data_IF_936457778759
#
_entry.id   IF_936457778759
#
_cell.length_a   1.000
_cell.length_b   1.000
_cell.length_c   1.000
_cell.angle_alpha   90.00
_cell.angle_beta   90.00
_cell.angle_gamma   90.00
#
_symmetry.space_group_name_H-M   'P 1'
#
loop_
_entity.id
_entity.type
_entity.pdbx_description
1 polymer ?
#
# COMPACT_ATOMS: atom_id res chain seq x y z
N UNK A 1 -26.66 12.94 1.50
CA UNK A 1 -26.33 11.69 2.13
C UNK A 1 -25.94 12.46 3.62
N UNK A 2 -26.36 11.80 4.89
CA UNK A 2 -25.80 12.63 5.74
C UNK A 2 -24.31 13.36 6.15
N UNK A 3 -24.22 14.53 6.61
CA UNK A 3 -22.80 14.44 6.48
C UNK A 3 -22.09 13.98 7.35
N UNK A 4 -22.65 12.81 8.41
CA UNK A 4 -21.49 12.31 9.59
C UNK A 4 -21.10 10.75 8.44
N UNK A 5 -21.90 10.72 7.62
CA UNK A 5 -21.62 9.11 6.68
C UNK A 5 -20.91 9.64 5.58
N UNK A 6 -20.88 10.74 4.84
CA UNK A 6 -19.72 11.69 4.01
C UNK A 6 -18.66 11.70 4.82
N UNK A 7 -18.59 11.99 5.92
CA UNK A 7 -17.09 12.16 6.71
C UNK A 7 -16.32 10.69 6.99
N UNK A 8 -17.39 9.39 7.69
CA UNK A 8 -16.79 8.27 7.75
C UNK A 8 -16.53 7.64 6.25
N UNK A 9 -17.26 7.96 4.76
CA UNK A 9 -16.77 7.45 4.15
C UNK A 9 -14.94 8.49 3.42
N UNK A 10 -15.08 9.50 3.91
CA UNK A 10 -14.14 10.06 3.39
C UNK A 10 -12.90 9.25 4.03
N UNK A 11 -12.75 9.12 5.06
CA UNK A 11 -11.99 8.64 6.14
C UNK A 11 -11.47 7.66 5.48
N UNK A 12 -12.26 6.42 5.20
CA UNK A 12 -11.85 5.22 4.82
C UNK A 12 -11.54 5.34 3.29
N UNK A 13 -11.96 6.16 2.86
CA UNK A 13 -11.77 6.09 1.25
C UNK A 13 -10.00 6.14 0.53
N UNK A 14 -10.51 5.53 -0.76
CA UNK A 14 -8.88 5.45 -1.30
C UNK A 14 -8.32 7.11 -1.59
N UNK A 15 -6.96 6.95 -1.94
CA UNK A 15 -5.86 8.31 -2.39
C UNK A 15 -6.58 8.38 -3.68
N UNK A 16 -6.47 9.63 -4.32
CA UNK A 16 -6.82 10.05 -5.25
C UNK A 16 -5.40 10.78 -5.62
N UNK A 17 -4.97 9.97 -6.64
CA UNK A 17 -3.42 10.61 -7.69
C UNK A 17 -3.30 11.68 -8.52
N UNK A 18 -4.50 11.52 -9.12
CA UNK A 18 -4.84 12.60 -10.70
C UNK A 18 -5.72 12.55 -11.03
N UNK A 19 -5.87 13.76 -12.17
CA UNK A 19 -7.44 14.07 -12.53
C UNK A 19 -7.26 14.28 -14.34
N UNK A 20 -7.65 12.86 -15.38
CA UNK A 20 -7.62 13.40 -16.36
C UNK A 20 -9.02 14.15 -16.70
N UNK A 21 -8.49 15.61 -17.00
CA UNK A 21 -9.65 16.64 -17.60
C UNK A 21 -9.70 16.28 -19.35
N UNK A 22 -10.77 16.99 -19.35
CA UNK A 22 -11.58 16.79 -21.03
C UNK A 22 -10.75 18.11 -21.60
N UNK A 23 -9.40 18.36 -21.58
CA UNK A 23 -8.24 19.38 -21.74
C UNK A 23 -7.48 18.70 -21.37
N UNK A 24 -6.28 19.64 -22.50
CA UNK A 24 -4.72 19.39 -22.55
C UNK A 24 -4.20 19.11 -21.60
N UNK A 25 -4.42 19.99 -20.26
CA UNK A 25 -3.74 19.26 -19.10
C UNK A 25 -4.29 18.70 -18.32
N UNK A 26 -3.22 17.55 -17.90
CA UNK A 26 -3.43 16.61 -16.56
C UNK A 26 -3.19 17.52 -15.49
N UNK A 27 -4.13 17.09 -14.60
CA UNK A 27 -3.58 17.39 -13.39
C UNK A 27 -3.45 16.75 -11.95
N UNK A 28 -2.35 16.83 -11.45
CA UNK A 28 -1.94 15.83 -10.23
C UNK A 28 -2.73 16.53 -8.92
N UNK A 29 -3.73 15.58 -8.47
CA UNK A 29 -4.41 15.98 -7.13
C UNK A 29 -3.49 16.50 -5.80
N UNK A 30 -3.60 17.87 -5.30
CA UNK A 30 -3.20 18.65 -4.62
C UNK A 30 -3.84 18.34 -3.49
N UNK A 31 -3.31 17.81 -2.22
CA UNK A 31 -4.28 17.61 -1.08
C UNK A 31 -3.76 18.59 0.03
N UNK A 32 -4.47 18.81 0.57
CA UNK A 32 -4.18 20.06 1.14
C UNK A 32 -3.13 19.80 2.88
N UNK A 33 -2.71 20.81 3.75
CA UNK A 33 -1.42 20.47 4.72
C UNK A 33 -2.41 19.56 5.75
N UNK A 34 -3.62 19.33 5.87
CA UNK A 34 -4.37 18.82 6.67
C UNK A 34 -4.26 17.45 6.68
N UNK A 35 -4.76 17.58 4.97
CA UNK A 35 -4.38 15.92 4.70
C UNK A 35 -2.95 15.18 4.43
N UNK A 36 -1.93 16.20 4.12
CA UNK A 36 -0.75 16.16 3.74
C UNK A 36 -0.16 15.50 4.97
N UNK A 37 -0.33 16.11 6.23
CA UNK A 37 0.02 15.83 7.81
C UNK A 37 -0.61 14.32 8.17
N UNK A 38 -1.76 14.28 7.99
CA UNK A 38 -2.22 12.83 8.27
C UNK A 38 -2.04 11.65 7.42
N UNK A 39 -1.52 11.80 5.99
CA UNK A 39 -1.19 10.98 5.35
C UNK A 39 0.26 10.28 5.85
N UNK A 40 0.90 11.79 6.26
CA UNK A 40 2.80 11.36 6.46
C UNK A 40 2.45 10.67 8.08
N UNK A 41 1.49 11.07 8.44
CA UNK A 41 1.67 10.10 10.01
C UNK A 41 1.44 8.70 9.81
N UNK A 42 0.23 8.23 9.14
CA UNK A 42 0.16 7.19 8.55
C UNK A 42 1.05 6.86 7.81
N UNK A 43 1.34 7.39 7.15
CA UNK A 43 2.69 5.94 5.91
C UNK A 43 3.91 6.11 6.72
N UNK A 44 4.22 7.17 7.95
CA UNK A 44 5.57 6.77 8.85
C UNK A 44 5.20 5.32 10.27
N UNK A 45 3.66 5.23 10.13
CA UNK A 45 3.45 4.14 10.96
C UNK A 45 3.66 3.37 10.57
N UNK A 46 2.97 2.78 9.02
CA UNK A 46 3.20 1.67 8.26
C UNK A 46 4.24 1.35 8.20
N UNK A 47 6.14 2.55 7.77
CA UNK A 47 6.81 1.82 7.44
C UNK A 47 7.56 1.70 8.93
N UNK A 48 7.25 1.85 10.04
CA UNK A 48 7.86 1.61 11.52
C UNK A 48 7.17 0.16 11.41
N UNK A 49 6.03 -0.07 11.40
CA UNK A 49 5.33 -1.32 11.28
C UNK A 49 5.56 -2.18 10.69
N UNK A 50 6.09 -2.25 9.19
CA UNK A 50 6.45 -2.78 8.44
C UNK A 50 8.25 -3.42 9.25
N UNK A 51 8.92 -2.30 8.97
CA UNK A 51 9.97 -2.71 10.07
C UNK A 51 10.29 -3.74 10.99
N UNK A 52 9.36 -3.27 12.07
CA UNK A 52 9.38 -3.70 12.93
C UNK A 52 8.88 -5.05 12.78
N UNK A 53 7.93 -5.63 11.95
CA UNK A 53 7.75 -6.53 11.49
C UNK A 53 8.70 -7.68 10.81
N UNK A 54 9.72 -7.14 10.29
CA UNK A 54 10.81 -7.82 9.71
C UNK A 54 11.69 -7.59 10.57
N UNK A 55 11.76 -6.88 11.59
CA UNK A 55 12.69 -6.97 12.82
C UNK A 55 12.28 -7.91 14.01
N UNK A 56 11.63 -8.31 13.80
CA UNK A 56 10.54 -9.07 14.25
C UNK A 56 11.70 -10.27 15.36
N UNK A 57 11.88 -11.16 14.71
CA UNK A 57 13.06 -11.90 15.25
C UNK A 57 13.74 -11.57 16.44
N UNK A 58 14.26 -10.51 16.14
CA UNK A 58 15.19 -9.88 17.20
C UNK A 58 14.56 -8.81 18.13
N UNK A 59 13.49 -8.02 18.05
CA UNK A 59 12.52 -7.72 18.89
C UNK A 59 12.56 -8.51 19.88
N UNK A 60 11.65 -9.54 19.48
CA UNK A 60 11.29 -10.45 20.66
C UNK A 60 12.00 -11.06 21.38
N UNK A 61 13.09 -11.31 21.17
CA UNK A 61 14.59 -12.14 21.69
C UNK A 61 14.89 -10.88 22.44
N UNK A 62 15.05 -9.27 22.39
CA UNK A 62 15.26 -8.27 22.91
C UNK A 62 14.17 -7.78 24.23
N UNK A 63 12.82 -8.52 23.52
CA UNK A 63 11.69 -7.82 24.93
C UNK A 63 11.67 -9.13 25.76
N UNK A 64 12.07 -10.40 25.57
CA UNK A 64 12.06 -11.58 26.60
C UNK A 64 13.05 -10.99 27.27
N UNK A 65 14.56 -10.74 26.77
CA UNK A 65 15.44 -10.60 27.90
C UNK A 65 15.20 -9.39 28.84
N UNK A 66 14.44 -8.64 28.35
CA UNK A 66 14.29 -7.77 29.05
C UNK A 66 12.63 -7.95 30.31
N UNK A 67 11.91 -8.63 29.78
CA UNK A 67 11.27 -9.06 30.87
C UNK A 67 9.82 -8.17 30.89
N UNK A 68 9.44 -7.70 29.55
CA UNK A 68 8.39 -6.97 29.62
C UNK A 68 7.06 -7.83 29.11
N UNK A 69 6.99 -9.44 29.27
CA UNK A 69 6.31 -10.56 29.62
C UNK A 69 5.55 -10.15 31.07
N UNK A 70 6.10 -10.18 32.24
CA UNK A 70 5.97 -9.48 33.44
C UNK A 70 4.72 -8.48 33.17
N UNK A 71 4.12 -8.49 34.10
CA UNK A 71 2.66 -7.69 34.55
C UNK A 71 2.93 -6.48 34.35
N UNK A 72 4.38 -5.54 34.88
CA UNK A 72 4.31 -4.18 34.83
C UNK A 72 5.04 -4.06 33.31
N UNK A 73 5.72 -4.91 33.11
CA UNK A 73 6.02 -4.76 31.40
C UNK A 73 4.73 -4.60 30.92
N UNK A 74 3.84 -5.61 30.74
CA UNK A 74 2.60 -5.31 30.10
C UNK A 74 1.76 -3.95 30.19
N UNK A 75 1.58 -3.15 31.43
CA UNK A 75 1.29 -2.48 31.51
C UNK A 75 1.59 -1.50 30.78
N UNK A 76 2.92 -1.22 31.05
CA UNK A 76 3.91 -0.24 30.20
C UNK A 76 3.88 -0.41 28.25
N UNK A 77 3.78 -1.41 27.87
CA UNK A 77 3.67 -1.44 26.48
C UNK A 77 2.11 -1.79 26.26
N UNK A 78 1.34 -1.93 27.00
CA UNK A 78 -0.10 -1.51 26.89
C UNK A 78 -0.85 0.69 26.88
N UNK A 79 0.13 1.21 27.81
CA UNK A 79 0.39 2.43 27.29
C UNK A 79 1.01 2.99 26.23
N UNK A 80 1.73 2.49 25.86
CA UNK A 80 2.27 2.47 24.34
C UNK A 80 1.63 2.21 23.24
N UNK A 81 1.41 0.96 23.19
CA UNK A 81 -0.20 0.84 21.95
C UNK A 81 -1.12 1.69 22.16
N UNK A 82 -1.52 1.86 23.08
CA UNK A 82 -2.74 3.05 23.64
C UNK A 82 -2.55 4.68 22.86
N UNK A 83 -1.11 4.85 23.17
CA UNK A 83 -0.83 6.41 22.99
C UNK A 83 -0.39 6.54 21.07
N UNK A 84 -0.03 5.16 20.84
CA UNK A 84 0.11 4.98 19.54
C UNK A 84 -1.19 4.99 18.56
N UNK A 85 -2.29 4.13 19.20
CA UNK A 85 -3.28 3.51 18.95
C UNK A 85 -4.32 5.18 18.72
N UNK A 86 -4.14 5.83 19.62
CA UNK A 86 -4.62 7.54 19.48
C UNK A 86 -4.03 8.31 18.93
N UNK A 87 -2.66 8.62 18.57
CA UNK A 87 -2.37 8.96 17.64
C UNK A 87 -3.31 8.77 15.99
N UNK A 88 -2.66 7.56 15.75
CA UNK A 88 -3.55 6.86 14.47
C UNK A 88 -5.15 7.29 14.31
N UNK A 89 -5.81 7.01 15.37
CA UNK A 89 -7.27 7.90 14.95
C UNK A 89 -7.42 9.53 15.14
N UNK A 90 -6.51 10.15 15.57
CA UNK A 90 -6.44 11.76 14.81
C UNK A 90 -6.23 11.50 13.80
N UNK A 91 -4.84 11.32 13.16
CA UNK A 91 -4.46 11.03 11.99
C UNK A 91 -5.93 11.12 11.36
N UNK A 92 -6.15 9.91 11.07
CA UNK A 92 -7.06 9.67 10.33
C UNK A 92 -8.41 10.19 10.41
N UNK A 93 -8.61 10.95 11.51
CA UNK A 93 -9.80 11.98 11.36
C UNK A 93 -9.34 12.93 10.67
N UNK A 94 -7.98 13.63 10.93
CA UNK A 94 -7.34 15.01 10.17
C UNK A 94 -7.08 14.71 8.76
N UNK A 95 -7.26 13.65 8.17
CA UNK A 95 -7.15 13.44 6.95
C UNK A 95 -8.47 13.11 6.21
N UNK A 96 -9.46 12.60 7.19
CA UNK A 96 -11.10 12.68 6.94
C UNK A 96 -11.52 14.09 6.25
N UNK A 97 -11.58 14.86 7.33
CA UNK A 97 -11.89 15.94 7.36
C UNK A 97 -10.97 17.17 6.08
N UNK A 98 -9.60 16.89 5.89
CA UNK A 98 -8.94 17.35 5.33
C UNK A 98 -9.93 16.97 3.44
N UNK A 99 -10.25 15.91 3.42
CA UNK A 99 -10.94 15.45 2.42
C UNK A 99 -12.51 15.72 1.99
N UNK A 100 -13.23 16.08 3.16
CA UNK A 100 -14.63 16.56 2.86
C UNK A 100 -14.76 17.85 2.60
N UNK A 101 -13.55 18.50 3.39
CA UNK A 101 -13.39 19.61 2.37
C UNK A 101 -13.26 20.46 1.38
N UNK A 102 -12.75 19.32 0.80
CA UNK A 102 -12.04 19.34 -1.15
C UNK A 102 -13.40 19.09 -2.09
N UNK A 103 -13.83 20.07 -2.54
CA UNK A 103 -15.10 19.56 -3.61
C UNK A 103 -14.61 18.89 -4.65
N UNK A 104 -13.63 18.54 -5.32
CA UNK A 104 -12.79 17.88 -5.91
C UNK A 104 -12.91 16.35 -5.97
N UNK A 105 -12.27 16.40 -4.46
CA UNK A 105 -12.08 14.89 -4.02
C UNK A 105 -14.01 14.43 -3.54
N UNK A 106 -15.12 15.60 -2.94
CA UNK A 106 -16.42 14.86 -2.89
C UNK A 106 -16.90 14.68 -3.75
N UNK A 107 -16.75 15.02 -5.16
CA UNK A 107 -17.20 14.29 -6.78
C UNK A 107 -17.06 13.18 -6.81
N UNK A 108 -15.30 13.28 -6.57
CA UNK A 108 -15.05 11.82 -7.39
C UNK A 108 -15.48 10.55 -6.08
N UNK A 109 -15.00 10.96 -4.77
CA UNK A 109 -16.00 9.82 -4.36
C UNK A 109 -17.18 9.64 -4.17
N UNK A 110 -18.43 10.58 -4.87
CA UNK A 110 -19.54 10.22 -5.41
C UNK A 110 -19.62 9.49 -6.73
N UNK A 111 -19.14 9.60 -7.20
CA UNK A 111 -18.64 8.93 -8.39
C UNK A 111 -18.13 7.26 -8.01
N UNK A 112 -17.38 7.08 -7.47
CA UNK A 112 -16.69 5.96 -6.87
C UNK A 112 -17.79 5.64 -6.28
N UNK A 113 -18.46 5.64 -5.41
CA UNK A 113 -19.82 4.99 -4.69
C UNK A 113 -20.68 4.69 -5.39
N UNK A 114 -20.91 5.51 -6.77
CA UNK A 114 -22.04 4.98 -8.21
C UNK A 114 -21.59 3.67 -8.30
N UNK A 115 -20.21 3.82 -8.79
CA UNK A 115 -19.49 2.71 -9.82
C UNK A 115 -19.67 1.50 -9.13
N UNK A 116 -19.25 1.45 -7.69
CA UNK A 116 -19.35 0.38 -6.43
C UNK A 116 -21.06 -0.25 -6.59
N UNK A 117 -22.11 0.62 -6.65
CA UNK A 117 -23.30 -0.21 -6.67
C UNK A 117 -23.27 -0.65 -7.93
N UNK A 118 -23.52 0.08 -8.72
CA UNK A 118 -23.67 0.03 -10.22
C UNK A 118 -22.87 0.49 -11.33
N UNK A 119 -21.99 -0.58 -11.86
CA UNK A 119 -21.05 -0.32 -12.89
C UNK A 119 -22.01 0.06 -14.20
N UNK A 120 -21.94 1.02 -14.66
CA UNK A 120 -22.61 1.85 -15.80
C UNK A 120 -21.79 2.29 -16.82
N UNK A 121 -21.94 1.81 -18.54
CA UNK A 121 -20.86 2.52 -18.52
C UNK A 121 -20.52 4.10 -18.60
N UNK A 122 -21.40 4.87 -18.75
CA UNK A 122 -21.48 6.24 -18.65
C UNK A 122 -20.64 6.87 -17.55
N UNK A 123 -21.11 5.87 -16.10
CA UNK A 123 -20.47 5.99 -14.79
C UNK A 123 -18.80 5.68 -15.32
N UNK A 124 -18.32 4.34 -15.33
CA UNK A 124 -17.17 4.17 -15.74
C UNK A 124 -16.06 5.30 -16.23
N UNK A 125 -16.84 5.22 -17.77
CA UNK A 125 -16.24 6.98 -18.20
C UNK A 125 -15.94 8.09 -17.30
N UNK A 126 -16.94 8.42 -16.30
CA UNK A 126 -16.47 9.50 -15.27
C UNK A 126 -15.49 8.99 -14.41
N UNK A 127 -15.49 7.95 -13.88
CA UNK A 127 -14.56 7.20 -12.88
C UNK A 127 -13.30 7.25 -13.79
N UNK A 128 -12.91 6.91 -14.73
CA UNK A 128 -11.94 6.86 -15.74
C UNK A 128 -10.97 8.15 -15.49
N UNK A 129 -12.12 9.07 -15.53
CA UNK A 129 -10.97 10.79 -15.29
C UNK A 129 -10.28 10.53 -14.07
N UNK A 130 -10.86 9.86 -13.19
CA UNK A 130 -9.89 9.96 -12.10
C UNK A 130 -8.42 8.58 -11.51
N UNK A 131 -7.70 8.64 -11.21
CA UNK A 131 -6.28 7.58 -10.98
C UNK A 131 -6.30 7.82 -8.98
N UNK A 132 -6.41 6.23 -9.21
CA UNK A 132 -7.34 6.44 -7.79
C UNK A 132 -6.67 5.12 -7.49
N UNK A 133 -6.21 4.89 -5.81
CA UNK A 133 -5.79 3.16 -5.71
C UNK A 133 -6.69 2.51 -6.50
N UNK A 134 -6.16 1.04 -7.22
CA UNK A 134 -6.58 -0.21 -7.69
C UNK A 134 -7.14 -0.87 -6.48
N UNK A 135 -6.87 -0.66 -5.63
CA UNK A 135 -7.65 -1.20 -4.00
C UNK A 135 -9.25 -1.17 -4.05
N UNK A 136 -9.43 0.18 -4.52
CA UNK A 136 -10.87 0.39 -4.66
C UNK A 136 -11.81 0.80 -6.11
N UNK A 137 -10.87 -0.39 -7.16
CA UNK A 137 -11.21 -0.44 -7.91
C UNK A 137 -12.71 -1.33 -8.13
N UNK A 138 -13.85 -0.85 -8.99
CA UNK A 138 -15.02 -1.65 -9.05
C UNK A 138 -14.62 -2.88 -9.32
N UNK A 139 -15.54 -4.42 -9.59
CA UNK A 139 -15.15 -5.35 -9.95
C UNK A 139 -15.49 -5.40 -11.60
N UNK A 140 -15.02 -5.17 -12.00
CA UNK A 140 -15.37 -5.21 -13.76
C UNK A 140 -16.11 -6.30 -14.09
N UNK A 141 -15.35 -7.29 -14.19
CA UNK A 141 -15.65 -9.07 -13.87
C UNK A 141 -16.22 -9.60 -13.42
N UNK A 142 -17.04 -10.51 -13.42
CA UNK A 142 -17.79 -11.91 -12.62
C UNK A 142 -17.63 -12.84 -13.28
N UNK A 143 -16.44 -13.57 -13.26
CA UNK A 143 -16.59 -15.07 -13.91
C UNK A 143 -17.72 -15.56 -13.13
N UNK A 144 -18.83 -16.08 -13.80
CA UNK A 144 -19.77 -16.91 -13.38
C UNK A 144 -19.20 -18.09 -14.04
N UNK A 145 -18.62 -19.04 -12.77
CA UNK A 145 -17.98 -20.51 -13.63
C UNK A 145 -19.08 -21.16 -14.09
N UNK A 146 -19.43 -21.42 -15.07
CA UNK A 146 -19.82 -22.71 -15.49
C UNK A 146 -19.08 -23.09 -16.80
N UNK A 147 -18.02 -22.92 -16.37
CA UNK A 147 -16.77 -23.82 -16.97
C UNK A 147 -16.30 -24.87 -15.88
N UNK A 148 -16.87 -25.97 -15.08
CA UNK A 148 -16.03 -26.95 -15.14
C UNK A 148 -15.85 -27.69 -16.55
N UNK A 149 -14.43 -27.55 -16.46
CA UNK A 149 -13.07 -28.80 -17.09
C UNK A 149 -12.30 -28.48 -17.61
N UNK A 150 -11.30 -28.30 -16.24
CA UNK A 150 -9.78 -28.27 -16.61
C UNK A 150 -9.01 -28.55 -14.75
N UNK A 151 -9.43 -29.77 -14.68
CA UNK A 151 -8.73 -30.23 -13.28
C UNK A 151 -7.25 -29.68 -13.79
N UNK A 152 -6.92 -29.08 -12.95
CA UNK A 152 -5.50 -28.59 -13.07
C UNK A 152 -4.47 -29.58 -12.71
N UNK A 153 -3.94 -29.92 -13.92
CA UNK A 153 -3.62 -31.38 -13.96
C UNK A 153 -2.09 -30.73 -12.97
N UNK A 154 -1.51 -31.32 -12.13
CA UNK A 154 -0.41 -31.23 -11.08
C UNK A 154 0.57 -31.93 -12.14
N UNK A 155 1.27 -31.01 -12.02
CA UNK A 155 2.72 -31.07 -12.87
C UNK A 155 3.67 -32.27 -11.75
N UNK A 156 3.16 -33.64 -12.23
CA UNK A 156 3.89 -34.75 -11.52
C UNK A 156 5.43 -34.15 -11.78
N UNK A 157 6.32 -33.59 -10.96
CA UNK A 157 7.52 -34.19 -10.13
C UNK A 157 7.94 -35.36 -10.40
N UNK A 158 8.41 -36.51 -11.32
CA UNK A 158 9.00 -37.68 -11.30
C UNK A 158 10.25 -37.42 -10.59
N UNK A 159 10.70 -37.90 -9.33
CA UNK A 159 11.88 -38.00 -9.13
C UNK A 159 12.08 -39.38 -7.87
N UNK A 160 12.15 -40.70 -8.03
CA UNK A 160 12.95 -41.66 -7.35
C UNK A 160 13.71 -41.51 -7.06
N UNK A 161 13.94 -41.43 -5.70
CA UNK A 161 15.73 -41.80 -4.94
C UNK A 161 15.46 -42.46 -3.97
N UNK A 162 16.53 -43.23 -4.20
CA UNK A 162 17.47 -44.22 -2.97
C UNK A 162 17.35 -43.66 -1.80
N UNK A 163 16.82 -44.53 -0.62
CA UNK A 163 16.73 -44.56 0.20
C UNK A 163 18.11 -43.65 1.42
N UNK A 164 19.22 -44.04 0.85
CA UNK A 164 20.27 -43.58 1.63
C UNK A 164 20.50 -41.55 1.42
N UNK A 165 20.64 -41.48 0.21
CA UNK A 165 20.29 -40.07 -0.71
C UNK A 165 19.28 -38.95 -0.08
N UNK A 166 18.20 -39.67 0.97
CA UNK A 166 16.94 -38.89 1.40
C UNK A 166 17.68 -38.14 2.29
N UNK A 167 18.13 -38.60 3.28
CA UNK A 167 18.58 -37.67 4.48
C UNK A 167 19.47 -36.73 4.71
N UNK A 168 20.33 -36.71 3.51
CA UNK A 168 21.33 -35.26 3.41
C UNK A 168 20.32 -34.67 2.26
N UNK A 169 19.39 -34.53 1.48
CA UNK A 169 19.22 -34.16 0.80
C UNK A 169 17.42 -32.96 1.42
N UNK A 170 16.96 -33.63 2.65
CA UNK A 170 15.69 -33.34 3.74
C UNK A 170 16.45 -31.49 3.95
N UNK A 171 17.69 -31.58 4.20
CA UNK A 171 18.32 -30.25 4.74
C UNK A 171 18.28 -28.89 3.36
N UNK A 172 19.03 -29.78 2.15
CA UNK A 172 19.43 -29.13 1.23
C UNK A 172 17.95 -28.65 0.22
N UNK A 173 16.73 -29.79 0.36
CA UNK A 173 15.16 -29.26 0.03
C UNK A 173 15.25 -28.11 0.79
N UNK A 174 15.62 -28.45 2.19
CA UNK A 174 14.38 -27.18 2.77
C UNK A 174 14.96 -25.71 2.17
N UNK A 175 16.24 -25.92 2.36
CA UNK A 175 17.00 -24.52 2.14
C UNK A 175 16.80 -23.79 0.78
N UNK A 176 16.75 -25.02 -0.34
CA UNK A 176 16.24 -24.34 -1.72
C UNK A 176 14.78 -24.21 -2.10
N UNK A 177 13.84 -24.78 -1.08
CA UNK A 177 12.48 -24.75 -0.92
C UNK A 177 12.78 -23.02 -0.54
N UNK A 178 12.95 -23.15 0.84
CA UNK A 178 13.34 -21.38 0.79
C UNK A 178 13.87 -20.39 0.03
N UNK A 179 14.89 -20.79 -0.66
CA UNK A 179 15.58 -19.83 -1.32
C UNK A 179 14.52 -19.62 -2.67
N UNK A 180 13.58 -20.54 -2.91
CA UNK A 180 13.13 -20.24 -4.38
C UNK A 180 11.65 -19.67 -3.44
N UNK A 181 11.03 -20.17 -2.39
CA UNK A 181 9.83 -19.07 -2.15
C UNK A 181 10.36 -17.98 -1.39
N UNK A 182 11.36 -17.35 -0.96
CA UNK A 182 11.66 -16.34 -0.23
C UNK A 182 12.63 -15.67 -1.18
N UNK A 183 13.64 -15.88 -2.07
CA UNK A 183 14.15 -14.96 -2.95
C UNK A 183 13.88 -15.43 -4.63
N UNK A 184 13.71 -16.74 -4.96
CA UNK A 184 13.29 -17.39 -6.40
C UNK A 184 11.98 -16.27 -6.47
N UNK A 185 10.44 -16.21 -6.11
CA UNK A 185 9.55 -16.08 -6.96
C UNK A 185 9.35 -14.74 -6.47
N UNK A 186 10.05 -13.88 -5.57
CA UNK A 186 10.17 -12.16 -5.43
C UNK A 186 11.02 -11.62 -6.37
N UNK A 187 12.04 -12.22 -6.95
CA UNK A 187 13.70 -12.33 -7.81
C UNK A 187 12.61 -12.38 -9.32
N UNK A 188 12.21 -13.40 -9.62
CA UNK A 188 10.97 -13.28 -10.79
C UNK A 188 10.24 -12.27 -11.39
N UNK A 189 9.80 -11.89 -10.25
CA UNK A 189 9.24 -10.50 -10.49
C UNK A 189 9.62 -9.08 -9.47
N UNK A 190 10.78 -8.95 -9.80
CA UNK A 190 11.29 -7.37 -9.50
C UNK A 190 10.39 -6.51 -8.85
N UNK A 191 9.17 -5.99 -9.62
CA UNK A 191 8.42 -5.04 -9.64
C UNK A 191 7.06 -5.06 -8.63
N UNK A 192 6.99 -6.54 -7.99
CA UNK A 192 6.64 -6.73 -6.28
C UNK A 192 7.30 -6.25 -5.20
N UNK A 193 8.85 -5.92 -5.21
CA UNK A 193 9.14 -6.16 -3.80
C UNK A 193 8.95 -4.60 -3.46
N UNK A 194 8.07 -4.43 -2.44
CA UNK A 194 7.60 -2.97 -2.07
C UNK A 194 8.94 -1.83 -1.89
N UNK A 195 10.26 -2.54 -1.23
CA UNK A 195 11.34 -1.69 -0.61
C UNK A 195 11.51 -1.24 -2.49
N UNK A 196 11.86 -1.77 -3.50
CA UNK A 196 11.97 -1.07 -4.79
C UNK A 196 11.32 -0.62 -4.89
N UNK A 197 9.56 -0.21 -5.04
CA UNK A 197 8.83 0.79 -5.32
C UNK A 197 9.38 1.98 -4.35
N UNK A 198 9.59 1.76 -2.83
CA UNK A 198 10.03 3.11 -2.08
C UNK A 198 11.16 3.73 -2.44
N UNK A 199 11.77 3.20 -3.02
CA UNK A 199 13.80 3.64 -3.67
C UNK A 199 13.33 4.12 -4.48
N UNK A 200 12.47 3.42 -5.99
CA UNK A 200 11.99 4.53 -7.10
C UNK A 200 11.66 5.43 -7.08
N UNK A 201 10.22 5.41 -6.22
CA UNK A 201 9.64 6.45 -6.00
C UNK A 201 10.09 7.41 -5.12
N UNK A 202 11.18 7.45 -4.57
CA UNK A 202 12.13 8.48 -3.97
C UNK A 202 12.68 8.82 -4.82
N UNK A 203 12.88 8.14 -5.63
CA UNK A 203 14.27 8.89 -6.97
C UNK A 203 13.33 9.53 -7.61
N UNK A 204 12.23 8.91 -8.48
CA UNK A 204 11.74 9.97 -8.92
C UNK A 204 11.57 11.32 -8.66
N UNK A 205 11.22 11.29 -7.18
CA UNK A 205 10.82 13.15 -6.90
C UNK A 205 12.59 13.65 -6.59
N UNK A 206 13.65 13.61 -6.79
CA UNK A 206 14.78 13.29 -6.00
C UNK A 206 15.23 14.28 -7.35
N UNK A 207 14.61 13.27 -8.19
CA UNK A 207 15.24 13.81 -10.25
C UNK A 207 14.45 15.09 -10.45
N UNK A 208 13.26 15.27 -10.09
CA UNK A 208 12.54 16.23 -10.51
C UNK A 208 13.22 17.64 -9.86
N UNK A 209 13.29 17.12 -8.32
CA UNK A 209 13.81 18.55 -7.40
C UNK A 209 15.14 19.00 -8.08
N UNK A 210 15.95 18.14 -8.58
CA UNK A 210 17.44 18.59 -9.05
C UNK A 210 17.00 19.31 -10.31
N UNK A 211 16.42 18.54 -11.09
CA UNK A 211 16.28 19.36 -12.54
C UNK A 211 15.56 20.75 -12.47
N UNK A 212 14.45 20.62 -11.60
CA UNK A 212 13.77 21.75 -11.27
C UNK A 212 15.06 22.97 -10.53
N UNK A 213 15.77 22.46 -9.51
CA UNK A 213 16.97 23.29 -9.03
C UNK A 213 18.15 24.19 -10.26
N UNK A 214 18.49 22.87 -11.10
CA UNK A 214 19.55 23.31 -12.28
C UNK A 214 18.51 24.30 -13.34
N UNK A 215 17.60 23.91 -13.41
CA UNK A 215 16.62 24.99 -14.50
C UNK A 215 16.86 26.22 -13.72
N UNK A 216 16.94 26.13 -12.14
CA UNK A 216 16.41 27.34 -11.49
C UNK A 216 17.93 28.43 -11.37
N UNK A 217 19.23 27.95 -11.55
CA UNK A 217 20.42 28.28 -11.38
C UNK A 217 20.96 28.58 -12.78
N UNK A 218 20.68 27.86 -14.19
CA UNK A 218 20.83 28.46 -15.38
C UNK A 218 20.57 29.34 -15.89
N UNK A 219 19.10 29.80 -15.11
CA UNK A 219 18.82 31.54 -15.70
C UNK A 219 19.33 32.70 -15.02
N UNK A 220 20.47 32.50 -14.04
CA UNK A 220 20.71 33.57 -13.11
C UNK A 220 22.12 33.72 -13.40
N UNK A 221 22.83 32.98 -14.09
CA UNK A 221 24.41 33.13 -14.65
C UNK A 221 24.42 33.35 -16.15
N UNK A 222 23.02 33.94 -16.65
CA UNK A 222 23.34 33.91 -18.51
C UNK A 222 22.91 35.74 -18.60
N UNK A 223 23.91 36.64 -17.48
CA UNK A 223 23.61 38.18 -18.66
C UNK A 223 24.82 38.78 -18.31
#
# INVERSE_FOLDING_TARGET
MTSLKMFWDCIFSPRLVKIYGNGPVERLYEPKTFEKWGDQVINSLYVIWKIGVYTSPFLVGMLYQRGYFEPDGLITLTKLVTSVGVILVVSFCIRGMGRAENPTYTRFLATLQSAQKDLSPSIKQQLNMYDFEFKAWPVEYKSTVEHSDSNPKALSVPKQLTFPQCLLQIPYRIIAYFAIHTFGIRLIYPGTIGILQMVLGKKTFSFYILESWIQTFDFKNGT
#
